data_IF_928537719761
#
_entry.id   IF_928537719761
#
_cell.length_a   1.000
_cell.length_b   1.000
_cell.length_c   1.000
_cell.angle_alpha   90.00
_cell.angle_beta   90.00
_cell.angle_gamma   90.00
#
_symmetry.space_group_name_H-M   'P 1'
#
loop_
_entity.id
_entity.type
_entity.pdbx_description
1 polymer ?
#
# COMPACT_ATOMS: atom_id res chain seq x y z
N UNK A 1 18.85 4.92 -0.83
CA UNK A 1 19.38 3.83 0.30
C UNK A 1 18.95 2.81 -0.71
N UNK A 2 19.84 1.61 -1.07
CA UNK A 2 20.19 0.24 -2.13
C UNK A 2 18.84 -0.25 -1.01
N UNK A 3 18.39 -1.35 -1.75
CA UNK A 3 17.44 -2.11 -0.81
C UNK A 3 18.59 -3.27 -0.43
N UNK A 4 19.61 -3.76 -0.84
CA UNK A 4 20.59 -3.91 0.12
C UNK A 4 20.55 -3.84 1.70
N UNK A 5 20.73 -2.36 1.30
CA UNK A 5 20.81 -1.77 2.92
C UNK A 5 19.70 -1.86 3.74
N UNK A 6 18.48 -2.27 3.40
CA UNK A 6 17.53 -3.24 4.45
C UNK A 6 17.66 -4.31 4.58
N UNK A 7 17.58 -5.28 3.44
CA UNK A 7 17.51 -6.37 3.22
C UNK A 7 18.70 -7.19 4.15
N UNK A 8 19.94 -6.99 3.91
CA UNK A 8 20.80 -7.08 4.72
C UNK A 8 21.47 -7.02 6.16
N UNK A 9 21.01 -5.51 6.51
CA UNK A 9 20.63 -4.95 7.68
C UNK A 9 20.78 -5.76 8.88
N UNK A 10 22.07 -5.70 9.96
CA UNK A 10 22.18 -6.95 10.43
C UNK A 10 20.75 -7.23 11.70
N UNK A 11 20.22 -6.51 11.77
CA UNK A 11 18.48 -6.55 12.26
C UNK A 11 17.67 -7.29 11.51
N UNK A 12 17.15 -6.87 10.34
CA UNK A 12 16.49 -7.68 9.55
C UNK A 12 16.78 -9.44 9.31
N UNK A 13 18.38 -9.60 9.17
CA UNK A 13 18.78 -10.70 8.67
C UNK A 13 18.61 -11.50 10.65
N UNK A 14 18.97 -10.78 11.15
CA UNK A 14 18.35 -11.97 12.54
C UNK A 14 17.29 -11.85 12.76
N UNK A 15 16.28 -11.02 12.46
CA UNK A 15 14.62 -11.30 12.47
C UNK A 15 14.25 -12.70 11.57
N UNK A 16 14.94 -12.73 10.49
CA UNK A 16 14.13 -13.59 9.11
C UNK A 16 15.06 -14.89 9.69
N UNK A 17 16.39 -15.21 10.34
CA UNK A 17 16.80 -16.18 10.66
C UNK A 17 16.36 -16.90 11.86
N UNK A 18 16.16 -15.75 12.69
CA UNK A 18 15.77 -16.01 13.87
C UNK A 18 14.20 -17.00 13.69
N UNK A 19 13.05 -16.24 12.78
CA UNK A 19 11.63 -16.98 12.82
C UNK A 19 12.08 -18.28 11.66
N UNK A 20 13.30 -18.63 10.96
CA UNK A 20 13.36 -19.65 10.59
C UNK A 20 13.94 -20.69 11.17
N UNK A 21 14.88 -20.55 12.28
CA UNK A 21 15.34 -21.16 13.57
C UNK A 21 13.99 -21.52 14.72
N UNK A 22 12.86 -20.42 14.59
CA UNK A 22 11.90 -21.06 15.08
C UNK A 22 10.96 -22.33 14.16
N UNK A 23 11.46 -22.62 12.94
CA UNK A 23 10.28 -22.95 12.13
C UNK A 23 9.31 -22.42 11.68
N UNK A 24 8.79 -21.18 11.48
CA UNK A 24 8.33 -20.32 11.25
C UNK A 24 7.52 -20.79 9.90
N UNK A 25 8.63 -20.77 8.98
CA UNK A 25 8.28 -20.95 7.62
C UNK A 25 7.73 -22.32 7.44
N UNK A 26 7.77 -23.07 8.23
CA UNK A 26 7.08 -24.28 7.94
C UNK A 26 5.58 -24.65 8.95
N UNK A 27 5.23 -23.38 9.69
CA UNK A 27 4.45 -23.14 10.43
C UNK A 27 3.12 -22.79 8.88
N UNK A 28 1.58 -23.96 9.48
CA UNK A 28 0.60 -23.75 8.26
C UNK A 28 -0.47 -22.07 8.45
N UNK A 29 -0.48 -21.24 7.93
CA UNK A 29 -0.64 -20.04 7.29
C UNK A 29 -2.05 -19.88 6.69
N UNK A 30 -2.37 -20.65 5.56
CA UNK A 30 -3.27 -21.02 4.32
C UNK A 30 -3.31 -22.45 4.01
N UNK A 31 -4.17 -22.22 3.35
CA UNK A 31 -4.51 -24.11 3.01
C UNK A 31 -4.19 -23.87 1.30
N UNK A 32 -4.28 -22.62 0.53
CA UNK A 32 -3.91 -22.51 -0.86
C UNK A 32 -2.05 -22.26 -0.98
N UNK A 33 -1.85 -23.01 -1.71
CA UNK A 33 -0.95 -23.34 -2.17
C UNK A 33 0.03 -23.11 -3.28
N UNK A 34 0.76 -22.79 -3.55
CA UNK A 34 1.53 -23.17 -4.77
C UNK A 34 2.91 -24.41 -4.89
N UNK A 35 3.17 -24.48 -6.17
CA UNK A 35 3.97 -25.70 -6.48
C UNK A 35 5.36 -25.95 -5.48
N UNK A 36 5.63 -24.42 -5.41
CA UNK A 36 6.79 -24.40 -4.16
C UNK A 36 6.59 -24.11 -2.98
N UNK A 37 5.00 -24.64 -2.85
CA UNK A 37 4.67 -24.45 -1.04
C UNK A 37 4.76 -23.40 -0.71
N UNK A 38 4.56 -22.54 -1.04
CA UNK A 38 4.46 -20.53 -0.99
C UNK A 38 3.23 -21.01 -0.04
N UNK A 39 2.25 -19.93 0.76
CA UNK A 39 0.95 -20.35 1.43
C UNK A 39 0.43 -18.64 0.79
N UNK A 40 -0.51 -19.10 0.25
CA UNK A 40 -1.51 -17.64 -0.10
C UNK A 40 -2.25 -17.37 1.17
N UNK A 41 -1.96 -15.90 1.11
CA UNK A 41 -2.53 -15.36 2.35
C UNK A 41 -3.75 -14.09 1.72
N UNK A 42 -4.17 -13.58 2.73
CA UNK A 42 -4.72 -11.70 2.31
C UNK A 42 -4.12 -11.05 3.40
N UNK A 43 -3.53 -9.91 2.93
CA UNK A 43 -2.80 -8.78 4.04
C UNK A 43 -4.03 -7.77 3.58
N UNK A 44 -4.20 -7.35 4.96
CA UNK A 44 -4.86 -5.86 5.32
C UNK A 44 -3.67 -5.17 6.21
N UNK A 45 -3.55 -3.64 5.35
CA UNK A 45 -2.74 -3.13 6.03
C UNK A 45 -3.23 -1.15 6.46
N UNK A 46 -3.57 -1.68 8.12
CA UNK A 46 -4.23 -0.23 8.34
C UNK A 46 -3.10 0.68 8.23
N UNK A 47 -3.44 1.76 8.30
CA UNK A 47 -3.03 2.98 7.97
C UNK A 47 -2.98 3.74 9.72
N UNK A 48 -1.80 4.63 10.20
CA UNK A 48 -1.63 5.11 11.00
C UNK A 48 -0.13 6.18 11.37
N UNK A 49 0.08 7.35 11.42
CA UNK A 49 1.37 7.84 11.01
C UNK A 49 1.81 8.06 10.31
N UNK A 50 3.12 8.68 10.54
CA UNK A 50 4.17 8.82 9.69
C UNK A 50 5.38 7.72 9.33
N UNK A 51 4.80 6.75 9.41
CA UNK A 51 6.41 5.07 8.71
C UNK A 51 5.07 4.34 8.74
N UNK A 52 4.58 4.30 7.34
CA UNK A 52 3.77 2.46 6.86
C UNK A 52 5.15 2.16 6.64
N UNK A 53 6.60 2.97 6.41
CA UNK A 53 7.91 1.63 6.29
C UNK A 53 7.79 0.79 7.05
N UNK A 54 7.25 0.70 8.69
CA UNK A 54 6.98 -0.58 9.58
C UNK A 54 6.56 -1.58 8.64
N UNK A 55 5.19 -1.51 8.06
CA UNK A 55 5.03 -2.77 6.68
C UNK A 55 5.45 -2.61 5.85
N UNK A 56 6.10 -1.78 5.32
CA UNK A 56 7.05 -2.34 4.16
C UNK A 56 7.88 -3.93 4.96
N UNK A 57 8.75 -3.90 6.14
CA UNK A 57 9.58 -4.86 6.83
C UNK A 57 8.46 -5.83 7.00
N UNK A 58 7.70 -5.49 7.45
CA UNK A 58 6.58 -6.58 7.62
C UNK A 58 6.20 -7.32 6.40
N UNK A 59 6.05 -6.92 5.40
CA UNK A 59 5.29 -8.21 4.20
C UNK A 59 6.93 -8.73 3.36
N UNK A 60 8.06 -7.93 3.91
CA UNK A 60 9.28 -8.61 3.68
C UNK A 60 9.39 -10.12 4.16
N UNK A 61 9.27 -9.34 5.47
CA UNK A 61 9.87 -10.79 6.81
C UNK A 61 8.14 -11.71 6.08
N UNK A 62 7.08 -11.50 5.65
CA UNK A 62 6.46 -12.42 5.39
C UNK A 62 6.52 -12.82 4.20
N UNK A 63 6.91 -12.47 3.24
CA UNK A 63 7.58 -13.44 1.90
C UNK A 63 8.91 -13.96 1.98
N UNK A 64 9.21 -13.49 3.22
CA UNK A 64 11.05 -14.78 3.57
C UNK A 64 10.24 -15.60 4.68
N UNK A 65 9.35 -15.69 4.64
CA UNK A 65 8.55 -17.10 5.33
C UNK A 65 7.70 -18.01 4.83
N UNK A 66 7.84 -18.05 3.36
CA UNK A 66 7.20 -18.65 2.33
C UNK A 66 5.38 -17.77 2.14
N UNK A 67 5.54 -16.48 2.55
CA UNK A 67 4.11 -16.15 2.00
C UNK A 67 3.70 -15.71 0.87
N UNK A 68 2.69 -15.49 0.18
CA UNK A 68 2.29 -15.02 -0.78
C UNK A 68 0.93 -14.30 -0.83
N UNK A 69 0.60 -12.92 -1.23
CA UNK A 69 -0.37 -12.12 -0.92
C UNK A 69 -1.73 -12.44 -1.71
N UNK A 70 -2.34 -13.19 -1.84
CA UNK A 70 -3.53 -13.51 -2.65
C UNK A 70 -4.57 -12.10 -2.81
N UNK A 71 -4.75 -11.35 -1.85
CA UNK A 71 -5.30 -10.09 -1.39
C UNK A 71 -4.87 -9.42 -0.88
N UNK A 72 -4.92 -8.33 -0.96
CA UNK A 72 -4.29 -6.83 -0.43
C UNK A 72 -5.24 -5.89 0.10
N UNK A 73 -5.66 -5.04 0.93
CA UNK A 73 -6.25 -4.47 1.30
C UNK A 73 -5.70 -3.30 2.37
N UNK A 74 -6.05 -1.93 1.69
CA UNK A 74 -5.60 -0.92 2.88
C UNK A 74 -6.28 -0.06 3.55
N UNK A 75 -5.97 1.01 4.41
CA UNK A 75 -6.49 2.13 5.00
C UNK A 75 -5.53 3.50 4.95
N UNK A 76 -5.58 4.67 4.54
CA UNK A 76 -4.60 5.81 4.38
C UNK A 76 -3.75 5.48 3.89
N UNK A 77 -2.02 5.43 4.73
CA UNK A 77 -0.65 4.77 4.52
C UNK A 77 -0.80 3.59 4.30
N UNK A 78 -1.47 2.73 4.27
CA UNK A 78 -1.99 1.09 4.33
C UNK A 78 -1.81 0.68 2.70
N UNK A 79 -3.01 2.07 2.24
CA UNK A 79 -3.72 1.84 1.09
C UNK A 79 -2.51 2.19 0.06
N UNK A 80 -1.96 2.92 0.34
CA UNK A 80 -0.30 3.28 -0.34
C UNK A 80 0.41 2.06 -1.00
N UNK A 81 1.00 1.03 0.80
CA UNK A 81 1.30 0.01 0.27
C UNK A 81 0.90 -0.95 -0.81
N UNK A 82 -1.04 -1.07 -0.10
CA UNK A 82 -1.18 -2.22 -0.75
C UNK A 82 -1.54 -2.07 -2.31
N UNK A 83 -1.57 -0.59 -2.64
CA UNK A 83 -1.67 -0.52 -4.32
C UNK A 83 -0.86 -0.90 -4.64
N UNK A 84 0.74 -0.19 -4.04
CA UNK A 84 1.82 -0.65 -5.06
C UNK A 84 2.39 -2.07 -4.82
N UNK A 85 2.03 -2.91 -4.15
CA UNK A 85 2.12 -4.40 -3.75
C UNK A 85 1.33 -4.71 -4.88
N UNK A 86 -0.02 -4.38 -5.26
CA UNK A 86 -0.93 -4.43 -6.04
C UNK A 86 -0.53 -4.53 -7.15
N UNK A 87 0.56 -3.41 -7.92
CA UNK A 87 0.76 -2.91 -9.12
C UNK A 87 2.46 -3.86 -9.37
N UNK A 88 2.96 -4.66 -8.58
CA UNK A 88 4.26 -5.12 -8.91
C UNK A 88 4.42 -6.39 -9.52
N UNK A 89 3.22 -6.90 -10.32
CA UNK A 89 3.04 -8.12 -11.06
C UNK A 89 1.89 -8.76 -10.57
N UNK A 90 1.58 -10.23 -10.56
CA UNK A 90 0.55 -11.06 -9.85
C UNK A 90 1.25 -11.89 -8.85
N UNK A 91 -0.05 -12.37 -8.05
CA UNK A 91 0.47 -12.61 -6.47
C UNK A 91 0.89 -13.78 -6.48
N UNK A 92 1.62 -14.27 -7.68
CA UNK A 92 2.76 -15.52 -7.32
C UNK A 92 4.37 -15.07 -6.82
N UNK A 93 4.84 -13.58 -6.99
CA UNK A 93 5.81 -13.23 -7.03
C UNK A 93 5.56 -12.51 -6.15
N UNK A 94 6.91 -12.66 -5.12
CA UNK A 94 7.63 -11.56 -4.19
C UNK A 94 7.38 -10.12 -4.37
N UNK A 95 7.26 -9.33 -3.76
CA UNK A 95 7.09 -7.65 -4.53
C UNK A 95 7.36 -7.27 -2.96
N UNK A 96 8.04 -7.69 -1.76
CA UNK A 96 8.46 -6.79 -0.96
C UNK A 96 9.73 -5.73 -1.68
N UNK A 97 10.54 -5.92 -1.91
CA UNK A 97 11.82 -5.52 -2.62
C UNK A 97 11.85 -4.40 -3.32
N UNK A 98 10.49 -4.57 -4.28
CA UNK A 98 10.41 -3.05 -5.04
C UNK A 98 9.28 -2.07 -4.51
N UNK A 99 8.97 -2.75 -3.81
CA UNK A 99 8.20 -1.94 -2.23
C UNK A 99 9.65 -1.10 -1.42
N UNK A 100 10.34 -1.72 -1.01
CA UNK A 100 11.21 -1.01 -0.08
C UNK A 100 11.82 0.01 -1.23
N UNK A 101 12.61 -0.73 -2.30
CA UNK A 101 13.37 0.32 -3.42
C UNK A 101 12.29 1.37 -3.57
N UNK A 102 11.04 1.36 -3.22
CA UNK A 102 10.13 3.12 -3.72
C UNK A 102 9.91 3.39 -2.59
N UNK A 103 9.19 3.16 -1.90
CA UNK A 103 8.83 4.03 -0.51
C UNK A 103 10.40 4.18 0.48
N UNK A 104 11.37 3.50 0.98
CA UNK A 104 12.18 3.65 1.76
C UNK A 104 13.58 4.89 0.89
N UNK A 105 12.90 5.09 -0.32
CA UNK A 105 13.67 6.22 -0.62
C UNK A 105 12.86 7.70 -1.00
N UNK A 106 12.29 7.51 -0.54
CA UNK A 106 10.94 8.75 -1.07
C UNK A 106 11.10 9.40 0.65
N UNK A 107 11.19 10.81 0.24
CA UNK A 107 11.33 11.67 1.16
C UNK A 107 9.53 12.02 1.44
N UNK A 108 8.69 12.19 2.76
CA UNK A 108 7.37 12.40 2.49
C UNK A 108 7.34 13.73 2.24
N UNK A 109 8.46 14.69 2.75
CA UNK A 109 8.30 15.91 2.19
C UNK A 109 8.04 16.37 0.83
N UNK A 110 8.71 15.69 0.20
CA UNK A 110 8.19 15.91 -1.17
C UNK A 110 6.51 15.93 -1.48
N UNK A 111 5.41 15.46 -0.91
CA UNK A 111 4.55 15.11 -0.91
C UNK A 111 3.20 16.54 -0.12
N UNK A 112 4.02 17.52 0.34
CA UNK A 112 3.46 18.52 1.07
C UNK A 112 3.78 19.52 -0.16
N UNK A 113 2.50 19.45 -0.97
CA UNK A 113 2.05 20.24 -1.93
C UNK A 113 1.14 21.88 -1.44
N UNK A 114 0.39 22.79 -2.45
CA UNK A 114 -0.58 23.76 -1.70
C UNK A 114 0.66 25.34 -1.90
N UNK A 115 0.10 25.94 -1.69
CA UNK A 115 0.60 27.28 -1.44
C UNK A 115 1.79 27.25 -0.49
N UNK A 116 2.48 28.86 -0.68
CA UNK A 116 3.93 28.87 0.50
C UNK A 116 3.15 28.80 1.75
N UNK A 117 1.80 29.61 2.00
CA UNK A 117 1.55 29.81 3.25
C UNK A 117 0.78 28.04 3.91
N UNK A 118 0.02 27.18 2.86
CA UNK A 118 0.24 25.89 3.36
C UNK A 118 1.47 25.47 3.55
N UNK A 119 2.29 25.49 3.12
CA UNK A 119 3.48 24.57 3.33
C UNK A 119 4.85 25.09 4.45
N UNK A 120 4.30 26.22 4.97
CA UNK A 120 5.08 26.85 5.91
C UNK A 120 3.93 26.21 7.36
N UNK A 121 3.33 26.17 7.44
CA UNK A 121 2.25 26.15 8.51
C UNK A 121 2.19 24.48 8.73
N UNK A 122 2.22 23.63 7.29
CA UNK A 122 2.83 22.02 7.93
C UNK A 122 4.37 22.16 8.24
N UNK A 123 5.36 22.50 7.80
CA UNK A 123 6.79 22.96 8.22
C UNK A 123 6.23 23.11 9.88
N UNK A 124 5.55 24.20 9.84
CA UNK A 124 5.64 24.71 11.79
C UNK A 124 5.03 23.62 12.44
N UNK A 125 4.32 23.16 11.89
CA UNK A 125 3.45 21.74 12.65
C UNK A 125 4.62 20.57 13.07
N UNK A 126 5.00 20.81 11.94
CA UNK A 126 5.74 19.30 12.09
C UNK A 126 6.97 19.52 12.95
N UNK A 127 7.86 20.73 13.18
CA UNK A 127 8.53 21.32 13.84
C UNK A 127 8.29 21.26 14.77
N UNK A 128 6.80 21.01 15.56
CA UNK A 128 6.44 21.54 17.12
C UNK A 128 6.66 23.18 16.98
N UNK A 129 6.25 23.87 16.28
CA UNK A 129 6.56 25.44 16.85
C UNK A 129 6.02 25.57 17.82
N UNK A 130 6.28 26.73 18.54
CA UNK A 130 5.24 27.10 19.22
C UNK A 130 3.97 28.26 18.65
N UNK A 131 3.08 27.67 19.57
CA UNK A 131 1.58 28.08 19.55
C UNK A 131 1.28 29.32 18.89
N UNK A 132 2.28 30.64 19.15
CA UNK A 132 1.81 31.43 18.58
C UNK A 132 2.46 31.65 17.12
N UNK A 133 3.50 30.94 16.82
CA UNK A 133 3.86 30.80 15.35
C UNK A 133 2.60 29.71 14.51
N UNK A 134 2.48 29.12 15.27
CA UNK A 134 1.46 27.85 14.65
C UNK A 134 -0.21 28.74 14.55
N UNK A 135 -0.11 29.58 15.62
CA UNK A 135 -1.62 30.90 15.32
C UNK A 135 -1.76 31.78 14.07
N UNK A 136 -0.39 32.15 14.32
CA UNK A 136 -0.24 33.23 13.07
C UNK A 136 -0.41 32.18 11.44
N UNK A 137 0.51 31.49 11.49
CA UNK A 137 0.43 30.22 10.02
C UNK A 137 -1.04 29.92 10.08
N UNK A 138 -1.86 29.14 11.27
CA UNK A 138 -3.21 29.24 10.71
C UNK A 138 -4.14 29.98 10.38
N UNK A 139 -4.12 31.45 10.82
CA UNK A 139 -4.85 32.77 9.90
C UNK A 139 -4.41 32.32 8.44
N UNK A 140 -3.02 32.12 8.44
CA UNK A 140 -3.02 32.39 6.57
C UNK A 140 -3.42 31.13 5.78
N UNK A 141 -3.88 30.16 6.40
CA UNK A 141 -4.37 28.87 5.85
C UNK A 141 -5.34 28.58 5.57
N UNK A 142 -6.17 29.41 6.24
CA UNK A 142 -8.53 29.47 6.45
C UNK A 142 -8.81 29.32 5.09
N UNK A 143 -8.22 30.70 4.16
CA UNK A 143 -8.81 30.53 3.37
C UNK A 143 -8.77 29.28 2.56
N UNK A 144 -7.18 28.73 2.03
CA UNK A 144 -7.30 27.40 1.60
C UNK A 144 -8.19 26.60 1.51
N UNK A 145 -8.37 25.82 3.47
CA UNK A 145 -9.17 25.20 3.58
C UNK A 145 -10.10 25.84 3.21
N UNK A 146 -10.73 26.70 3.19
CA UNK A 146 -12.15 27.09 2.78
C UNK A 146 -12.55 26.96 1.16
N UNK A 147 -11.92 27.63 0.48
CA UNK A 147 -12.00 27.81 -1.37
C UNK A 147 -11.40 26.50 -1.82
N UNK A 148 -10.57 25.99 -1.12
CA UNK A 148 -9.90 24.63 -1.81
C UNK A 148 -10.39 23.70 -1.45
N UNK A 149 -11.51 23.40 -0.15
CA UNK A 149 -11.69 22.12 0.40
C UNK A 149 -10.45 21.57 0.93
N UNK A 150 -8.96 21.71 1.05
CA UNK A 150 -7.66 21.44 1.54
C UNK A 150 -6.67 22.06 1.66
N UNK A 151 -5.69 22.01 2.39
CA UNK A 151 -4.48 22.40 2.35
C UNK A 151 -3.56 21.76 1.33
N UNK A 152 -3.46 20.46 1.00
CA UNK A 152 -2.74 20.42 0.07
C UNK A 152 -3.50 20.09 -0.96
N UNK A 153 -3.16 19.80 -2.60
CA UNK A 153 -3.96 19.23 -3.49
C UNK A 153 -3.82 17.95 -3.70
N UNK A 154 -2.24 17.60 -3.64
CA UNK A 154 -1.52 15.94 -3.71
C UNK A 154 -1.67 15.61 -4.65
N UNK A 155 -1.45 16.55 -5.61
CA UNK A 155 -0.67 16.26 -7.03
C UNK A 155 0.19 16.05 -7.09
N UNK A 156 1.54 16.31 -6.50
CA UNK A 156 2.94 15.86 -6.50
C UNK A 156 2.93 14.29 -5.96
N UNK A 157 1.99 14.01 -4.75
CA UNK A 157 1.52 12.80 -4.89
C UNK A 157 0.97 11.73 -5.74
N UNK A 158 0.07 12.08 -6.53
CA UNK A 158 -0.64 11.38 -7.43
C UNK A 158 0.22 11.35 -8.69
N UNK A 159 0.90 12.37 -8.92
CA UNK A 159 1.96 12.22 -9.92
C UNK A 159 3.17 10.87 -9.93
N UNK A 160 3.53 11.26 -8.60
CA UNK A 160 4.27 10.12 -8.05
C UNK A 160 3.96 8.69 -8.09
N UNK A 161 2.92 8.32 -7.77
CA UNK A 161 2.00 6.88 -7.07
C UNK A 161 1.68 6.42 -8.91
N UNK A 162 0.83 7.84 -9.67
CA UNK A 162 0.61 7.56 -11.46
C UNK A 162 1.91 7.09 -11.92
N UNK A 163 3.19 7.51 -11.72
CA UNK A 163 4.23 7.25 -12.26
C UNK A 163 4.90 5.90 -11.97
N UNK A 164 4.54 5.50 -11.20
CA UNK A 164 5.09 4.25 -10.58
C UNK A 164 4.04 2.90 -11.39
N UNK A 165 2.42 3.57 -10.93
CA UNK A 165 1.53 2.38 -11.60
C UNK A 165 2.11 2.10 -13.16
N UNK A 166 1.71 3.10 -13.70
CA UNK A 166 2.22 2.92 -15.35
C UNK A 166 3.95 2.59 -15.54
N UNK A 167 4.77 2.50 -15.05
CA UNK A 167 6.30 1.72 -14.97
C UNK A 167 6.10 0.44 -15.01
N UNK A 168 4.74 -0.06 -14.41
CA UNK A 168 5.12 -1.23 -14.34
C UNK A 168 3.40 -1.87 -14.62
N UNK A 169 2.81 -0.82 -15.82
CA UNK A 169 2.00 -1.20 -16.94
C UNK A 169 0.85 -0.60 -16.47
N UNK A 170 0.26 -0.73 -15.16
CA UNK A 170 -0.78 -0.06 -14.54
C UNK A 170 -1.53 1.52 -14.55
N UNK A 171 -2.04 1.94 -16.16
CA UNK A 171 -2.89 3.06 -15.95
C UNK A 171 -4.59 3.10 -15.63
N UNK A 172 -4.78 1.72 -15.84
CA UNK A 172 -6.44 1.96 -15.54
C UNK A 172 -6.72 0.66 -14.70
N UNK A 173 -7.80 1.26 -13.78
CA UNK A 173 -8.17 0.10 -12.80
C UNK A 173 -8.44 -1.42 -13.50
N UNK A 174 -8.75 -1.44 -14.91
CA UNK A 174 -8.16 -2.68 -15.59
C UNK A 174 -7.19 -3.26 -15.79
N UNK A 175 -6.28 -2.32 -15.99
CA UNK A 175 -4.70 -2.99 -16.00
C UNK A 175 -4.45 -3.65 -15.00
N UNK A 176 -4.46 -2.66 -13.60
CA UNK A 176 -4.39 -3.65 -12.10
C UNK A 176 -5.07 -4.89 -12.05
N UNK A 177 -6.51 -4.69 -12.60
CA UNK A 177 -6.87 -6.40 -12.11
C UNK A 177 -6.85 -7.21 -13.09
N UNK A 178 -6.27 -6.91 -14.43
CA UNK A 178 -6.04 -7.92 -15.31
C UNK A 178 -4.30 -8.75 -14.85
N UNK A 179 -3.78 -8.00 -14.19
CA UNK A 179 -2.29 -8.16 -14.19
C UNK A 179 -2.20 -8.60 -12.21
N UNK A 180 -2.73 -8.02 -11.30
CA UNK A 180 -2.91 -8.37 -9.66
C UNK A 180 -3.64 -9.42 -9.71
N UNK A 181 -4.97 -9.17 -10.70
CA UNK A 181 -6.29 -10.22 -10.73
C UNK A 181 -5.83 -12.03 -10.76
N UNK A 182 -5.04 -12.25 -11.69
CA UNK A 182 -4.41 -13.42 -12.38
C UNK A 182 -4.28 -13.98 -10.97
N UNK A 183 -4.64 -15.04 -11.40
CA UNK A 183 -4.93 -16.52 -10.25
C UNK A 183 -3.50 -17.73 -11.40
N UNK A 184 -2.75 -18.05 -10.41
CA UNK A 184 -1.48 -18.79 -10.82
C UNK A 184 -2.35 -20.45 -11.21
N UNK A 185 -2.10 -20.61 -12.72
CA UNK A 185 -2.38 -22.14 -12.89
C UNK A 185 -2.06 -23.33 -11.97
N UNK A 186 -0.80 -22.97 -11.25
CA UNK A 186 -0.26 -23.84 -10.09
C UNK A 186 -0.41 -23.86 -8.84
N UNK A 187 -1.95 -23.37 -8.32
CA UNK A 187 -2.48 -23.19 -7.20
C UNK A 187 -3.69 -24.17 -6.51
N UNK A 188 -3.49 -25.31 -5.39
CA UNK A 188 -3.71 -26.06 -5.08
C UNK A 188 -3.81 -26.11 -3.35
N UNK A 189 -5.14 -26.54 -3.24
CA UNK A 189 -5.78 -26.90 -1.63
C UNK A 189 -4.59 -27.58 -1.01
N UNK A 190 -4.19 -27.82 0.24
CA UNK A 190 -3.45 -28.54 0.79
C UNK A 190 -4.18 -29.93 0.90
N UNK A 191 -3.51 -31.39 1.25
CA UNK A 191 -4.02 -31.79 1.37
C UNK A 191 -4.58 -32.71 2.47
N UNK A 192 -5.27 -32.67 2.52
CA UNK A 192 -6.72 -33.34 3.23
C UNK A 192 -8.04 -32.15 3.85
N UNK A 193 -7.95 -31.41 3.49
CA UNK A 193 -8.99 -30.16 2.86
C UNK A 193 -9.89 -30.32 2.09
N UNK A 194 -10.83 -30.47 2.32
CA UNK A 194 -12.15 -30.75 1.57
C UNK A 194 -12.79 -29.51 0.41
N UNK A 195 -11.76 -29.03 0.17
CA UNK A 195 -12.01 -27.22 -0.74
C UNK A 195 -11.11 -27.97 -1.88
N UNK A 196 -11.45 -26.68 -3.23
CA UNK A 196 -11.33 -26.34 -4.25
C UNK A 196 -10.78 -25.18 -4.34
N UNK A 197 -10.27 -24.28 -5.71
CA UNK A 197 -9.23 -23.78 -5.64
C UNK A 197 -10.48 -22.87 -6.71
N UNK A 198 -11.44 -23.52 -7.18
CA UNK A 198 -12.51 -22.94 -8.28
C UNK A 198 -13.36 -21.87 -7.54
N UNK A 199 -13.36 -20.42 -8.80
CA UNK A 199 -13.91 -19.29 -8.06
C UNK A 199 -13.07 -18.36 -7.26
N UNK A 200 -11.89 -18.99 -6.64
CA UNK A 200 -10.54 -17.86 -6.07
C UNK A 200 -10.57 -17.11 -6.87
N UNK A 201 -10.59 -15.74 -6.60
CA UNK A 201 -10.45 -14.27 -7.25
C UNK A 201 -9.24 -13.45 -6.50
N UNK A 202 -8.22 -13.07 -6.89
CA UNK A 202 -7.26 -12.10 -5.76
C UNK A 202 -8.34 -10.99 -5.56
N UNK A 203 -8.62 -10.13 -5.02
CA UNK A 203 -8.88 -8.98 -4.61
C UNK A 203 -7.99 -7.68 -4.13
N UNK A 204 -8.42 -6.15 -4.59
CA UNK A 204 -7.62 -5.54 -4.00
C UNK A 204 -8.66 -4.19 -3.14
N UNK A 205 -8.21 -3.59 -2.62
CA UNK A 205 -9.78 -2.90 -1.69
C UNK A 205 -8.74 -1.83 -1.11
N UNK A 206 -9.08 -0.33 -1.52
CA UNK A 206 -8.78 0.78 -0.57
C UNK A 206 -10.23 0.92 0.44
N UNK A 207 -9.73 1.28 1.32
CA UNK A 207 -11.12 1.44 2.36
C UNK A 207 -10.58 2.75 2.62
N UNK A 208 -11.75 3.57 2.61
CA UNK A 208 -11.23 4.88 2.86
C UNK A 208 -13.17 5.69 3.12
N UNK A 209 -13.45 6.80 3.48
CA UNK A 209 -14.66 7.78 4.16
C UNK A 209 -14.36 8.82 2.85
N UNK A 210 -16.10 9.11 2.70
CA UNK A 210 -16.46 10.13 2.16
C UNK A 210 -16.59 11.50 2.82
N UNK A 211 -15.90 12.56 3.14
CA UNK A 211 -16.64 13.16 4.34
C UNK A 211 -18.07 13.95 3.75
N UNK A 212 -18.44 14.40 2.19
CA UNK A 212 -19.73 14.92 1.88
C UNK A 212 -20.77 13.83 2.35
N UNK A 213 -20.62 12.40 1.96
CA UNK A 213 -21.64 12.04 2.13
C UNK A 213 -21.57 10.84 3.51
N UNK A 214 -20.89 11.38 4.53
CA UNK A 214 -20.59 10.31 5.75
C UNK A 214 -20.33 9.18 5.33
N UNK A 215 -20.12 8.12 4.17
CA UNK A 215 -20.32 7.09 4.06
C UNK A 215 -19.06 6.69 4.12
N UNK A 216 -18.43 5.05 4.32
CA UNK A 216 -17.79 4.33 4.21
C UNK A 216 -17.34 4.06 2.92
N UNK A 217 -16.47 4.33 1.99
CA UNK A 217 -15.90 3.84 0.49
C UNK A 217 -15.03 2.33 1.10
N UNK A 218 -15.40 1.74 -0.14
CA UNK A 218 -14.26 0.22 -0.96
C UNK A 218 -14.26 1.05 -2.17
N UNK A 219 -12.91 0.88 -2.36
CA UNK A 219 -12.63 1.50 -3.86
C UNK A 219 -11.80 -0.10 -3.55
N UNK A 220 -11.69 -0.45 -5.27
CA UNK A 220 -12.55 -0.22 -6.53
C UNK A 220 -14.19 -0.33 -6.42
N UNK A 221 -14.56 -0.97 -5.31
CA UNK A 221 -15.87 -1.80 -5.53
C UNK A 221 -16.93 -1.01 -5.58
N UNK A 222 -16.39 0.13 -5.28
CA UNK A 222 -17.63 1.36 -5.21
C UNK A 222 -17.54 2.10 -5.75
N UNK A 223 -16.68 1.92 -7.26
CA UNK A 223 -16.43 2.98 -8.02
C UNK A 223 -17.00 4.03 -9.15
N UNK A 224 -18.49 2.75 -9.42
CA UNK A 224 -19.21 3.73 -10.16
C UNK A 224 -19.93 4.47 -9.68
N UNK A 225 -19.86 4.58 -8.00
CA UNK A 225 -20.40 5.77 -7.77
C UNK A 225 -19.79 7.22 -7.53
N UNK A 226 -18.81 7.15 -8.39
CA UNK A 226 -17.86 8.32 -8.58
C UNK A 226 -17.33 8.72 -9.77
N UNK A 227 -17.43 7.73 -10.56
CA UNK A 227 -17.14 7.51 -12.44
C UNK A 227 -17.61 7.33 -12.98
N UNK A 228 -18.00 7.44 -13.95
CA UNK A 228 -19.07 6.96 -15.51
C UNK A 228 -18.07 6.00 -16.47
N UNK A 229 -16.78 6.06 -16.74
CA UNK A 229 -16.25 5.29 -17.32
C UNK A 229 -14.96 4.11 -15.98
N UNK A 230 -15.42 3.88 -15.01
CA UNK A 230 -14.63 3.81 -13.71
C UNK A 230 -13.27 2.65 -13.80
N UNK A 231 -13.58 1.82 -14.95
CA UNK A 231 -12.41 0.73 -15.38
C UNK A 231 -11.45 1.60 -15.76
N UNK A 232 -11.41 3.10 -16.78
CA UNK A 232 -10.48 3.70 -17.22
C UNK A 232 -9.91 5.22 -16.87
N UNK A 233 -10.46 4.31 -15.12
CA UNK A 233 -9.49 5.83 -13.78
C UNK A 233 -8.23 4.80 -14.10
N UNK A 234 -7.74 5.87 -13.27
CA UNK A 234 -6.12 5.28 -12.60
C UNK A 234 -6.63 4.88 -11.18
N UNK A 235 -5.88 3.51 -10.67
CA UNK A 235 -6.67 3.22 -9.75
C UNK A 235 -6.22 3.81 -8.23
#
# INVERSE_FOLDING_TARGET
MKTTDFTEHPEVYRIVRDLKNEGINNKQFSDVLDENNNQYVEVVQEGGGVLGVALIGYTYVLEQMGLRFFSLAGTSAGSINALLLASFGDISQPKSDKLIQVLANKDLYDFVDGDNDAREFIEALVEQAKILKLAWKGMQVIDNITNDLGLNPGDDFLKWLSGILEQNGIKTTADLYNSFGKVPAGLKIRTGVNKTTDGLQPRFAVITADLSTETKVEFPRMRELYWENADEVNP
#
